data_IF_173850945075
#
_entry.id   IF_173850945075
#
_cell.length_a   1.000
_cell.length_b   1.000
_cell.length_c   1.000
_cell.angle_alpha   90.00
_cell.angle_beta   90.00
_cell.angle_gamma   90.00
#
_symmetry.space_group_name_H-M   'P 1'
#
loop_
_entity.id
_entity.type
_entity.pdbx_description
1 polymer ?
#
# COMPACT_ATOMS: atom_id res chain seq x y z
N UNK A 1 11.95 17.65 1.05
CA UNK A 1 12.02 16.98 -0.16
C UNK A 1 11.27 16.05 0.15
N UNK A 2 9.97 14.93 -0.39
CA UNK A 2 9.66 13.92 -0.54
C UNK A 2 10.94 12.84 -0.56
N UNK A 3 11.18 12.09 0.54
CA UNK A 3 11.89 10.93 0.30
C UNK A 3 10.91 9.65 0.12
N UNK A 4 10.87 8.49 -0.64
CA UNK A 4 10.63 7.15 -0.68
C UNK A 4 11.95 6.18 -0.96
N UNK A 5 10.75 4.83 -0.10
CA UNK A 5 11.51 3.96 -0.41
C UNK A 5 10.86 2.54 -1.51
N UNK A 6 11.19 1.48 -1.55
CA UNK A 6 10.50 0.41 -2.60
C UNK A 6 9.92 -0.40 -1.66
N UNK A 7 8.79 -1.26 -1.99
CA UNK A 7 7.70 -2.09 -1.59
C UNK A 7 6.99 -2.29 -2.46
N UNK A 8 6.74 -4.39 -2.81
CA UNK A 8 5.96 -4.73 -3.47
C UNK A 8 5.80 -3.89 -5.32
N UNK A 9 7.49 -3.87 -5.67
CA UNK A 9 7.35 -3.05 -6.84
C UNK A 9 6.76 -1.51 -6.80
N UNK A 10 6.50 -0.80 -5.86
CA UNK A 10 5.75 0.61 -6.17
C UNK A 10 6.79 1.20 -4.88
N UNK A 11 7.01 2.71 -5.42
CA UNK A 11 7.44 3.66 -4.41
C UNK A 11 6.90 4.22 -3.09
N UNK A 12 7.37 3.73 -2.11
CA UNK A 12 5.99 4.36 -0.80
C UNK A 12 6.82 5.15 -0.05
N UNK A 13 5.94 6.42 0.24
CA UNK A 13 7.17 7.57 0.94
C UNK A 13 7.66 6.94 2.34
N UNK A 14 8.80 7.89 2.86
CA UNK A 14 9.00 8.14 3.93
C UNK A 14 9.07 9.25 4.78
N UNK A 15 8.98 9.12 6.17
CA UNK A 15 8.80 10.56 7.30
C UNK A 15 9.62 11.55 6.19
N UNK A 16 9.13 12.56 6.29
CA UNK A 16 9.85 14.00 5.35
C UNK A 16 11.17 14.51 6.84
N UNK A 17 11.09 14.24 8.05
CA UNK A 17 11.47 14.79 8.67
C UNK A 17 11.98 14.03 10.09
N UNK A 18 12.50 14.31 10.87
CA UNK A 18 13.13 13.87 12.51
C UNK A 18 11.52 13.46 13.10
N UNK A 19 10.43 14.94 12.97
CA UNK A 19 9.44 14.94 13.83
C UNK A 19 8.33 14.24 13.15
N UNK A 20 8.14 14.15 12.05
CA UNK A 20 7.49 13.08 11.37
C UNK A 20 7.83 11.10 11.99
N UNK A 21 9.03 11.35 12.26
CA UNK A 21 9.67 9.85 12.35
C UNK A 21 9.47 9.38 13.57
N UNK A 22 9.32 10.46 14.27
CA UNK A 22 9.50 10.46 15.59
C UNK A 22 7.27 9.94 16.48
N UNK A 23 6.90 10.57 15.46
CA UNK A 23 5.40 10.81 15.77
C UNK A 23 5.14 9.20 15.12
N UNK A 24 5.42 8.91 13.73
CA UNK A 24 5.12 7.88 12.72
C UNK A 24 5.39 6.51 14.23
N UNK A 25 6.77 6.86 14.36
CA UNK A 25 7.27 5.75 15.59
C UNK A 25 6.31 5.16 16.66
N UNK A 26 5.62 6.63 17.34
CA UNK A 26 4.85 6.51 17.91
C UNK A 26 3.25 6.00 17.89
N UNK A 27 3.15 6.46 17.01
CA UNK A 27 1.91 5.47 16.22
C UNK A 27 1.92 4.07 15.74
N UNK A 28 3.04 3.89 15.61
CA UNK A 28 3.62 2.26 14.75
C UNK A 28 3.08 1.67 16.42
N UNK A 29 4.20 1.82 17.41
CA UNK A 29 4.20 1.64 18.82
C UNK A 29 2.77 1.15 19.23
N UNK A 30 2.23 2.45 19.60
CA UNK A 30 0.56 2.06 20.18
C UNK A 30 -0.30 1.50 19.26
N UNK A 31 0.21 1.19 17.51
CA UNK A 31 -0.54 -0.14 16.35
C UNK A 31 0.18 -1.46 16.57
N UNK A 32 1.00 -1.62 17.48
CA UNK A 32 1.81 -2.73 17.99
C UNK A 32 2.89 -3.46 16.75
N UNK A 33 3.08 -2.57 15.83
CA UNK A 33 3.84 -2.70 14.38
C UNK A 33 5.37 -2.60 14.76
N UNK A 34 6.18 -3.28 14.37
CA UNK A 34 8.03 -3.04 14.57
C UNK A 34 8.23 -2.24 13.43
N UNK A 35 8.08 -3.04 12.25
CA UNK A 35 8.72 -2.24 11.64
C UNK A 35 7.85 -1.46 10.21
N UNK A 36 7.90 -0.70 9.89
CA UNK A 36 6.63 -0.01 8.65
C UNK A 36 6.94 -0.37 7.76
N UNK A 37 8.17 -1.01 7.30
CA UNK A 37 8.81 -1.31 5.86
C UNK A 37 8.95 -2.94 5.76
N UNK A 38 8.04 -3.89 6.50
CA UNK A 38 8.22 -5.40 6.86
C UNK A 38 7.36 -5.78 5.29
N UNK A 39 8.06 -6.30 4.36
CA UNK A 39 7.22 -6.90 2.94
C UNK A 39 6.19 -7.54 3.80
N UNK A 40 6.06 -8.55 4.45
CA UNK A 40 5.16 -9.43 4.35
C UNK A 40 3.79 -8.88 5.09
N UNK A 41 3.92 -7.65 5.66
CA UNK A 41 2.55 -6.42 5.78
C UNK A 41 2.18 -6.28 4.54
N UNK A 42 2.64 -5.87 3.57
CA UNK A 42 1.97 -5.22 2.21
C UNK A 42 0.90 -4.64 2.61
N UNK A 43 1.17 -3.36 3.50
CA UNK A 43 0.51 -2.32 3.52
C UNK A 43 1.61 -1.07 3.73
N UNK A 44 0.94 0.42 2.86
CA UNK A 44 1.75 1.57 3.17
C UNK A 44 1.06 1.87 4.76
N UNK A 45 1.96 2.14 6.22
CA UNK A 45 1.69 2.37 7.41
C UNK A 45 1.88 4.11 7.06
N UNK A 46 2.54 4.68 6.40
CA UNK A 46 2.51 6.28 6.79
C UNK A 46 1.94 6.72 5.90
N UNK A 47 1.14 6.43 4.77
CA UNK A 47 -0.02 7.28 4.12
C UNK A 47 -0.94 6.86 4.72
N UNK A 48 -1.18 5.89 5.76
CA UNK A 48 -2.24 5.48 6.68
C UNK A 48 -1.86 6.20 8.09
N UNK A 49 -1.07 6.54 7.96
CA UNK A 49 -0.69 6.96 9.35
C UNK A 49 -1.05 8.37 9.30
N UNK A 50 -0.63 9.32 8.15
CA UNK A 50 -1.11 10.96 7.82
C UNK A 50 -2.33 10.90 7.30
N UNK A 51 -3.24 10.16 6.40
CA UNK A 51 -4.69 10.12 6.59
C UNK A 51 -5.10 9.65 8.14
N UNK A 52 -4.37 9.64 9.28
CA UNK A 52 -4.81 9.91 10.79
C UNK A 52 -5.71 8.27 11.14
N UNK A 53 -5.74 7.27 10.38
CA UNK A 53 -6.27 6.48 10.83
C UNK A 53 -6.08 5.71 12.14
N UNK A 54 -7.47 5.04 12.71
CA UNK A 54 -6.78 4.59 13.84
C UNK A 54 -6.67 2.83 13.87
N UNK A 55 -5.88 2.06 13.50
CA UNK A 55 -5.84 0.76 13.65
C UNK A 55 -6.26 0.55 14.97
N UNK A 56 -6.78 -0.44 15.54
CA UNK A 56 -7.58 -1.02 16.61
C UNK A 56 -6.33 -2.25 16.71
N UNK A 57 -5.06 -2.11 17.28
CA UNK A 57 -4.40 -3.36 17.79
C UNK A 57 -3.52 -4.15 16.53
N UNK A 58 -3.24 -3.01 15.66
CA UNK A 58 -2.26 -3.56 14.46
C UNK A 58 -3.83 -4.14 13.43
N UNK A 59 -4.94 -4.06 14.03
CA UNK A 59 -5.87 -4.38 12.73
C UNK A 59 -5.92 -3.95 11.64
N UNK A 60 -6.63 -4.37 10.72
CA UNK A 60 -6.70 -4.04 9.15
C UNK A 60 -6.65 -3.04 8.73
N UNK A 61 -6.28 -2.03 7.78
CA UNK A 61 -6.17 -0.95 6.90
C UNK A 61 -7.40 -1.25 5.83
N UNK A 62 -7.58 -0.04 5.28
CA UNK A 62 -8.72 0.02 4.26
C UNK A 62 -7.74 -0.35 3.15
N UNK A 63 -8.32 -0.67 2.06
CA UNK A 63 -8.02 -1.17 0.67
C UNK A 63 -6.91 -0.31 0.05
N UNK A 64 -7.48 0.92 0.06
CA UNK A 64 -6.66 2.46 -0.19
C UNK A 64 -5.04 2.37 -0.05
N UNK A 65 -4.84 1.58 1.47
CA UNK A 65 -3.21 1.55 1.50
C UNK A 65 -2.58 0.32 1.49
N UNK A 66 -3.28 -0.87 0.70
CA UNK A 66 -3.23 -1.82 0.54
C UNK A 66 -1.96 -1.75 -0.91
N UNK A 67 -0.85 -2.59 -0.53
CA UNK A 67 0.46 -2.61 -1.81
C UNK A 67 0.41 -4.16 -2.38
N UNK A 68 1.20 -4.01 -3.70
CA UNK A 68 0.43 -4.91 -4.89
C UNK A 68 0.37 -6.65 -3.68
N UNK A 69 1.50 -6.81 -3.08
CA UNK A 69 1.85 -8.10 -2.48
C UNK A 69 0.35 -8.41 -1.59
N UNK A 70 -0.48 -7.71 -1.44
CA UNK A 70 -1.46 -8.04 -0.44
C UNK A 70 -2.55 -9.26 -1.19
N UNK A 71 -2.52 -10.22 -0.69
CA UNK A 71 -3.50 -11.32 -1.02
C UNK A 71 -4.49 -10.53 -1.97
N UNK A 72 -5.23 -9.81 -0.93
CA UNK A 72 -6.53 -9.01 -1.66
C UNK A 72 -6.34 -7.56 -1.74
N UNK A 73 -5.29 -7.10 -2.67
CA UNK A 73 -5.40 -5.70 -3.36
C UNK A 73 -5.93 -5.82 -4.21
N UNK A 74 -6.87 -4.73 -4.41
CA UNK A 74 -7.81 -4.04 -4.86
C UNK A 74 -7.33 -3.12 -5.64
N UNK A 75 -8.59 -2.57 -6.63
CA UNK A 75 -8.21 -1.75 -7.58
C UNK A 75 -8.47 -0.14 -6.87
N UNK A 76 -8.96 -0.20 -5.37
CA UNK A 76 -9.34 0.85 -4.57
C UNK A 76 -8.14 1.47 -4.01
N UNK A 77 -7.18 0.64 -3.95
CA UNK A 77 -5.64 1.02 -3.46
C UNK A 77 -4.83 2.64 -4.46
N UNK A 78 -4.41 2.95 -3.77
CA UNK A 78 -3.73 4.18 -4.40
C UNK A 78 -2.58 3.75 -5.47
N UNK A 79 -1.94 2.64 -5.13
CA UNK A 79 -1.15 1.94 -5.84
C UNK A 79 -1.76 1.21 -6.80
N UNK A 80 -2.77 0.78 -7.22
CA UNK A 80 -3.35 0.27 -8.01
C UNK A 80 -2.93 0.93 -9.76
N UNK A 81 -2.31 -0.17 -10.48
CA UNK A 81 -2.82 0.58 -12.20
C UNK A 81 -3.06 -0.19 -12.74
N UNK A 82 -3.96 0.48 -13.86
CA UNK A 82 -4.52 -0.45 -14.74
C UNK A 82 -3.62 -1.51 -15.36
N UNK A 83 -3.46 -2.71 -15.84
CA UNK A 83 -2.57 -3.85 -16.15
C UNK A 83 -2.43 -4.76 -15.13
N UNK A 84 -2.82 -4.09 -13.43
CA UNK A 84 -1.97 -5.15 -12.29
C UNK A 84 -2.94 -6.17 -11.80
N UNK A 85 -2.29 -7.25 -11.41
CA UNK A 85 -2.95 -8.32 -10.84
C UNK A 85 -3.88 -7.53 -9.94
N UNK A 86 -4.63 -7.61 -9.32
CA UNK A 86 -5.88 -7.13 -8.40
C UNK A 86 -7.23 -7.91 -7.93
N UNK A 87 -7.66 -7.15 -7.44
CA UNK A 87 -9.50 -7.34 -7.60
C UNK A 87 -10.58 -6.01 -7.01
N UNK A 88 -11.62 -6.87 -6.63
CA UNK A 88 -12.47 -5.85 -6.47
C UNK A 88 -13.35 -6.57 -5.53
N UNK A 89 -14.05 -5.53 -5.15
CA UNK A 89 -15.32 -6.16 -3.76
C UNK A 89 -16.51 -5.56 -3.96
N UNK A 90 -17.61 -6.97 -4.37
CA UNK A 90 -19.28 -6.68 -4.44
C UNK A 90 -19.87 -6.75 -3.41
N UNK A 91 -20.07 -6.25 -2.44
CA UNK A 91 -20.59 -6.58 -1.24
C UNK A 91 -19.15 -7.14 -0.04
N UNK A 92 -19.47 -8.42 0.38
CA UNK A 92 -18.38 -8.85 1.14
C UNK A 92 -17.47 -9.86 0.47
N UNK A 93 -18.02 -10.06 -1.32
CA UNK A 93 -17.50 -10.92 -2.21
C UNK A 93 -16.05 -9.95 -3.09
N UNK A 94 -14.37 -10.71 -2.58
CA UNK A 94 -13.48 -10.36 -3.23
C UNK A 94 -13.69 -11.18 -4.81
N UNK A 95 -13.68 -10.19 -5.56
CA UNK A 95 -13.55 -10.51 -7.26
C UNK A 95 -12.11 -10.38 -7.88
N UNK A 96 -11.36 -11.48 -7.74
CA UNK A 96 -9.96 -11.41 -8.68
C UNK A 96 -10.19 -10.87 -9.97
N UNK A 97 -9.32 -9.81 -10.14
CA UNK A 97 -8.68 -9.37 -11.96
C UNK A 97 -7.78 -9.60 -12.68
N UNK A 98 -7.78 -10.69 -13.52
CA UNK A 98 -6.63 -10.90 -13.96
C UNK A 98 -6.15 -10.34 -14.74
N UNK A 99 -5.21 -9.23 -15.20
CA UNK A 99 -5.15 -8.52 -16.50
C UNK A 99 -4.44 -9.30 -17.63
N UNK A 100 -4.85 -9.04 -18.84
CA UNK A 100 -4.54 -9.79 -19.85
C UNK A 100 -2.96 -9.34 -20.14
N UNK A 101 -2.51 -10.48 -20.93
CA UNK A 101 -1.10 -10.25 -21.60
C UNK A 101 -0.72 -8.34 -22.19
N UNK A 102 -1.96 -8.13 -22.53
CA UNK A 102 -1.96 -6.83 -23.40
C UNK A 102 -1.58 -5.74 -22.25
N UNK A 103 -2.90 -5.39 -21.10
CA UNK A 103 -3.16 -4.84 -20.42
C UNK A 103 -1.91 -4.70 -19.66
N UNK A 104 -0.78 -5.93 -19.53
CA UNK A 104 0.01 -5.76 -18.81
C UNK A 104 1.73 -5.12 -19.69
N UNK A 105 1.70 -5.71 -21.24
CA UNK A 105 2.53 -5.32 -22.06
C UNK A 105 2.05 -3.20 -21.60
N UNK A 106 0.89 -2.66 -22.29
CA UNK A 106 0.55 -1.50 -21.88
C UNK A 106 1.22 -0.85 -20.48
N UNK A 107 0.72 -1.59 -19.72
CA UNK A 107 1.80 -0.95 -18.25
C UNK A 107 2.99 -1.13 -18.12
N UNK A 108 3.53 -2.09 -18.51
CA UNK A 108 5.06 -1.63 -18.95
C UNK A 108 5.56 -0.82 -19.71
N UNK A 109 4.86 -0.58 -20.96
CA UNK A 109 5.30 0.74 -21.81
C UNK A 109 5.09 2.12 -21.61
N UNK A 110 4.14 2.27 -20.23
CA UNK A 110 3.56 3.85 -19.78
C UNK A 110 5.01 3.56 -18.79
N UNK A 111 6.04 2.70 -18.18
CA UNK A 111 6.76 3.13 -16.64
C UNK A 111 8.11 3.44 -17.49
N UNK A 112 8.21 3.26 -19.05
CA UNK A 112 9.71 3.03 -19.59
C UNK A 112 9.47 4.72 -20.44
N UNK A 113 8.63 5.19 -20.39
CA UNK A 113 8.81 6.90 -20.97
C UNK A 113 8.75 7.65 -19.60
#
# INVERSE_FOLDING_TARGET
MDYFTYMDGVQIPLPRDVEEWKAFNAWLKANGDKDPYNPEQHYDLLSAFRAKLNRKNGGHLPDTYKLPGHPTFSVESIYYKKGMKAGRWEGENYIPIIPTSQDQIDLMNKELK
#
